data_IF_619338233277
#
_entry.id   IF_619338233277
#
_cell.length_a   1.000
_cell.length_b   1.000
_cell.length_c   1.000
_cell.angle_alpha   90.00
_cell.angle_beta   90.00
_cell.angle_gamma   90.00
#
_symmetry.space_group_name_H-M   'P 1'
#
loop_
_entity.id
_entity.type
_entity.pdbx_description
1 polymer ?
#
# COMPACT_ATOMS: atom_id res chain seq x y z
N UNK A 1 -14.58 -41.43 26.67
CA UNK A 1 -13.32 -41.25 25.83
C UNK A 1 -13.62 -40.51 24.37
N UNK A 2 -14.41 -41.03 23.82
CA UNK A 2 -15.31 -40.77 22.54
C UNK A 2 -15.35 -39.34 22.42
N UNK A 3 -15.93 -39.05 23.26
CA UNK A 3 -17.00 -37.74 22.99
C UNK A 3 -16.43 -37.08 23.54
N UNK A 4 -15.18 -36.77 24.20
CA UNK A 4 -14.13 -35.71 24.61
C UNK A 4 -13.33 -35.49 23.29
N UNK A 5 -13.02 -36.28 22.12
CA UNK A 5 -12.38 -36.55 21.24
C UNK A 5 -12.89 -35.38 20.16
N UNK A 6 -14.32 -36.23 19.56
CA UNK A 6 -15.21 -35.16 19.07
C UNK A 6 -15.77 -33.92 19.24
N UNK A 7 -15.63 -33.48 20.44
CA UNK A 7 -15.29 -32.23 21.17
C UNK A 7 -14.21 -31.34 20.41
N UNK A 8 -12.93 -31.79 20.94
CA UNK A 8 -11.74 -31.02 20.83
C UNK A 8 -11.43 -31.49 18.89
N UNK A 9 -11.93 -32.23 18.60
CA UNK A 9 -12.14 -32.40 16.81
C UNK A 9 -12.37 -30.87 16.37
N UNK A 10 -14.01 -30.72 17.26
CA UNK A 10 -14.59 -29.57 16.72
C UNK A 10 -14.13 -28.14 16.99
N UNK A 11 -13.55 -28.43 18.22
CA UNK A 11 -12.22 -26.74 18.52
C UNK A 11 -11.24 -26.91 17.30
N UNK A 12 -10.60 -27.80 17.47
CA UNK A 12 -9.26 -27.86 16.18
C UNK A 12 -10.29 -26.91 15.08
N UNK A 13 -11.13 -27.98 14.53
CA UNK A 13 -12.10 -27.52 13.20
C UNK A 13 -12.21 -25.94 13.30
N UNK A 14 -12.66 -25.58 13.66
CA UNK A 14 -13.12 -24.19 13.90
C UNK A 14 -11.65 -23.33 14.28
N UNK A 15 -11.05 -23.35 14.93
CA UNK A 15 -9.40 -22.60 14.69
C UNK A 15 -9.03 -22.64 13.47
N UNK A 16 -9.06 -24.00 12.76
CA UNK A 16 -8.13 -23.58 11.53
C UNK A 16 -9.21 -23.05 10.45
N UNK A 17 -10.88 -23.35 10.17
CA UNK A 17 -11.74 -22.75 9.46
C UNK A 17 -11.42 -21.19 9.54
N UNK A 18 -10.98 -20.72 11.13
CA UNK A 18 -10.65 -19.43 11.63
C UNK A 18 -9.98 -18.62 10.71
N UNK A 19 -8.39 -19.39 10.98
CA UNK A 19 -7.03 -19.50 10.92
C UNK A 19 -7.28 -19.10 9.04
N UNK A 20 -7.74 -19.80 8.45
CA UNK A 20 -7.80 -19.96 7.21
C UNK A 20 -9.04 -19.04 6.56
N UNK A 21 -10.12 -18.50 7.06
CA UNK A 21 -10.69 -17.49 6.88
C UNK A 21 -9.85 -15.96 6.97
N UNK A 22 -9.15 -15.89 8.10
CA UNK A 22 -8.20 -14.89 8.59
C UNK A 22 -7.44 -14.91 6.62
N UNK A 23 -6.57 -15.98 7.06
CA UNK A 23 -5.77 -15.86 5.41
C UNK A 23 -6.32 -15.42 4.66
N UNK A 24 -7.38 -16.35 3.91
CA UNK A 24 -8.20 -15.79 3.08
C UNK A 24 -8.49 -13.99 2.91
N UNK A 25 -8.69 -13.42 3.80
CA UNK A 25 -9.52 -12.19 4.04
C UNK A 25 -8.28 -11.29 4.35
N UNK A 26 -8.09 -11.43 5.46
CA UNK A 26 -6.52 -10.86 5.68
C UNK A 26 -5.27 -11.20 5.05
N UNK A 27 -5.19 -12.19 3.99
CA UNK A 27 -4.17 -12.78 3.07
C UNK A 27 -3.13 -11.20 3.11
N UNK A 28 -2.19 -11.78 3.85
CA UNK A 28 -1.17 -10.55 3.97
C UNK A 28 -1.06 -9.47 3.30
N UNK A 29 -1.62 -7.81 3.84
CA UNK A 29 -1.67 -6.91 2.97
C UNK A 29 -0.62 -6.73 2.50
N UNK A 30 0.00 -6.77 1.36
CA UNK A 30 0.61 -6.38 -0.27
C UNK A 30 0.75 -5.14 -0.84
N UNK A 31 -0.09 -4.35 0.30
CA UNK A 31 -0.77 -3.48 -0.52
C UNK A 31 0.00 -2.17 0.24
N UNK A 32 0.33 -1.13 -0.06
CA UNK A 32 1.39 0.49 0.50
C UNK A 32 0.34 1.13 -0.26
N UNK A 33 0.60 2.19 0.32
CA UNK A 33 0.36 3.69 -0.06
C UNK A 33 1.78 4.49 -0.02
N UNK A 34 2.22 5.19 -0.96
CA UNK A 34 3.18 5.93 -1.25
C UNK A 34 2.56 7.32 -1.00
N UNK A 35 3.07 8.40 -0.06
CA UNK A 35 2.66 9.94 0.16
C UNK A 35 4.00 10.55 -0.45
N UNK A 36 4.40 11.44 -1.55
CA UNK A 36 5.43 11.72 -1.77
C UNK A 36 5.26 13.54 -2.10
N UNK A 37 6.13 14.37 -0.84
CA UNK A 37 6.07 15.49 -1.49
C UNK A 37 7.36 16.22 -2.16
N UNK A 38 7.52 16.73 -3.41
CA UNK A 38 7.96 17.24 -4.01
C UNK A 38 8.18 18.47 -4.79
N UNK A 39 9.13 19.33 -4.70
CA UNK A 39 8.71 20.22 -6.08
C UNK A 39 9.02 19.87 -7.15
N UNK A 40 9.56 18.59 -7.79
CA UNK A 40 9.71 18.29 -8.92
C UNK A 40 8.14 16.88 -8.91
N UNK A 41 7.10 17.31 -8.48
CA UNK A 41 5.88 16.09 -8.47
C UNK A 41 5.28 15.74 -9.94
N UNK A 42 5.39 17.24 -10.90
CA UNK A 42 4.84 16.30 -12.38
C UNK A 42 5.64 15.65 -12.75
N UNK A 43 7.01 15.52 -12.91
CA UNK A 43 7.87 14.86 -13.32
C UNK A 43 7.58 13.41 -13.05
N UNK A 44 8.04 12.99 -11.66
CA UNK A 44 7.42 12.14 -10.87
C UNK A 44 6.15 11.67 -11.00
N UNK A 45 5.17 12.36 -11.33
CA UNK A 45 4.16 11.34 -11.33
C UNK A 45 3.96 11.28 -12.82
N UNK A 46 4.46 11.42 -14.03
CA UNK A 46 4.61 11.07 -15.67
C UNK A 46 5.50 9.68 -15.39
N UNK A 47 6.58 9.67 -14.61
CA UNK A 47 7.61 8.43 -14.31
C UNK A 47 6.41 7.54 -14.43
N UNK A 48 6.19 7.71 -13.11
CA UNK A 48 5.38 6.69 -12.24
C UNK A 48 4.23 6.25 -13.11
N UNK A 49 3.53 7.19 -14.24
CA UNK A 49 2.45 6.55 -14.91
C UNK A 49 2.80 5.73 -15.92
N UNK A 50 3.82 6.32 -16.83
CA UNK A 50 4.61 5.36 -17.96
C UNK A 50 5.24 4.19 -17.89
N UNK A 51 6.09 4.52 -16.36
CA UNK A 51 7.24 2.97 -16.31
C UNK A 51 6.39 1.98 -15.30
N UNK A 52 5.69 2.48 -14.41
CA UNK A 52 4.93 1.25 -13.22
C UNK A 52 3.27 1.04 -14.07
N UNK A 53 2.71 1.76 -14.85
CA UNK A 53 1.53 1.70 -15.02
C UNK A 53 0.70 1.94 -13.80
N UNK A 54 0.62 2.40 -12.79
CA UNK A 54 -0.06 3.14 -11.38
C UNK A 54 -0.61 4.40 -11.79
N UNK A 55 -1.78 4.85 -11.29
CA UNK A 55 -2.37 5.81 -11.43
C UNK A 55 -1.57 6.99 -9.56
N UNK A 56 -1.60 8.21 -9.75
CA UNK A 56 -1.08 8.89 -8.61
C UNK A 56 -2.12 9.81 -8.52
N UNK A 57 -2.86 10.09 -7.16
CA UNK A 57 -3.55 11.47 -6.84
C UNK A 57 -3.26 12.54 -6.45
N UNK A 58 -3.02 13.65 -7.08
CA UNK A 58 -2.37 14.92 -6.15
C UNK A 58 -3.56 15.60 -5.66
N UNK A 59 -3.08 16.27 -4.94
CA UNK A 59 -3.40 16.52 -3.46
C UNK A 59 -2.24 17.57 -3.13
N UNK A 60 -3.14 19.10 -2.94
CA UNK A 60 -2.59 20.64 -2.65
C UNK A 60 -2.44 20.22 -1.20
N UNK A 61 -1.58 20.85 -0.28
CA UNK A 61 -0.90 20.66 0.79
C UNK A 61 -0.12 21.56 1.58
N UNK A 62 -0.43 22.40 2.13
CA UNK A 62 0.17 23.36 3.41
C UNK A 62 1.37 22.91 4.08
N UNK A 63 3.00 22.88 3.83
CA UNK A 63 3.84 23.10 5.06
C UNK A 63 3.06 23.85 6.64
N UNK A 64 3.41 22.74 7.21
CA UNK A 64 2.99 23.13 8.75
C UNK A 64 4.15 23.80 8.97
N UNK A 65 5.19 23.73 8.74
CA UNK A 65 6.37 24.60 9.05
C UNK A 65 7.23 25.98 8.23
N UNK A 66 6.74 25.87 7.37
CA UNK A 66 7.19 26.57 6.67
C UNK A 66 6.02 27.83 5.76
N UNK A 67 4.77 27.55 6.18
CA UNK A 67 3.51 27.97 5.36
C UNK A 67 3.28 28.14 3.84
N UNK A 68 4.01 27.58 3.22
CA UNK A 68 4.00 27.19 1.54
C UNK A 68 3.48 26.37 1.31
N UNK A 69 2.83 26.40 0.31
CA UNK A 69 1.50 25.40 -0.09
C UNK A 69 2.84 24.78 -1.30
N UNK A 70 2.78 23.12 -1.24
CA UNK A 70 3.43 22.36 -2.10
C UNK A 70 2.25 21.54 -2.14
N UNK A 71 2.90 20.14 -3.49
CA UNK A 71 1.91 19.70 -3.76
C UNK A 71 2.76 18.07 -3.36
N UNK A 72 1.55 17.04 -2.88
CA UNK A 72 1.62 15.97 -2.40
C UNK A 72 1.51 14.74 -3.60
N UNK A 73 2.26 13.79 -3.98
CA UNK A 73 1.25 12.63 -4.86
C UNK A 73 1.12 11.57 -4.31
N UNK A 74 -0.11 10.92 -4.14
CA UNK A 74 -0.79 9.54 -3.30
C UNK A 74 -0.70 8.65 -4.37
N UNK A 75 0.52 7.52 -3.96
CA UNK A 75 0.34 6.02 -4.86
C UNK A 75 -0.07 5.19 -3.80
N UNK A 76 -1.05 4.24 -4.11
CA UNK A 76 -0.71 3.13 -3.84
C UNK A 76 0.30 1.77 -5.13
N UNK A 77 0.60 1.10 -4.32
CA UNK A 77 1.76 0.07 -4.63
C UNK A 77 1.74 -1.20 -4.10
N UNK A 78 2.34 -2.18 -4.65
CA UNK A 78 2.66 -3.57 -4.51
C UNK A 78 4.17 -3.68 -3.81
N UNK A 79 4.26 -4.56 -2.59
CA UNK A 79 5.79 -4.70 -2.21
C UNK A 79 6.85 -5.17 -3.43
N UNK A 80 5.99 -5.63 -4.58
CA UNK A 80 6.95 -6.02 -5.55
C UNK A 80 7.66 -4.93 -6.45
N UNK A 81 6.39 -3.80 -6.03
CA UNK A 81 6.71 -2.23 -7.28
C UNK A 81 7.75 -1.31 -6.47
N UNK A 82 7.87 -1.85 -5.09
CA UNK A 82 8.66 -0.69 -4.11
C UNK A 82 9.78 -0.54 -4.55
N UNK A 83 10.87 -1.28 -5.02
CA UNK A 83 12.23 -1.01 -5.45
C UNK A 83 11.99 0.03 -6.94
N UNK A 84 11.40 -0.38 -7.40
CA UNK A 84 10.80 0.69 -8.59
C UNK A 84 10.21 1.76 -8.57
N UNK A 85 8.98 1.86 -7.37
CA UNK A 85 8.51 3.26 -7.19
C UNK A 85 10.01 3.63 -6.41
N UNK A 86 11.07 3.49 -5.96
CA UNK A 86 11.75 4.50 -4.97
C UNK A 86 12.65 4.51 -6.18
N UNK A 87 13.10 3.79 -7.18
CA UNK A 87 13.91 4.19 -8.08
C UNK A 87 13.45 5.43 -9.23
N UNK A 88 12.31 5.21 -9.27
CA UNK A 88 12.01 6.75 -10.25
C UNK A 88 11.89 7.76 -9.26
N UNK A 89 11.52 7.92 -8.09
CA UNK A 89 11.20 8.99 -7.11
C UNK A 89 12.40 9.51 -7.06
N UNK A 90 13.93 8.83 -6.71
CA UNK A 90 14.89 9.33 -6.35
C UNK A 90 16.03 9.64 -7.66
N UNK A 91 15.66 9.13 -8.70
CA UNK A 91 16.15 9.28 -9.94
C UNK A 91 15.40 10.85 -10.36
N UNK A 92 14.10 11.00 -10.12
CA UNK A 92 13.62 12.67 -10.47
C UNK A 92 13.99 13.06 -9.43
N UNK A 93 13.70 13.39 -8.55
CA UNK A 93 14.39 13.87 -6.96
C UNK A 93 14.79 13.48 -5.89
N UNK A 94 16.51 13.27 -5.90
CA UNK A 94 17.01 12.84 -4.26
C UNK A 94 16.29 13.56 -2.71
N UNK A 95 15.70 14.55 -3.03
CA UNK A 95 15.31 15.69 -1.81
C UNK A 95 13.85 15.51 -1.82
N UNK A 96 13.09 14.37 -2.60
CA UNK A 96 11.58 13.96 -2.28
C UNK A 96 11.56 13.57 -0.90
N UNK A 97 10.64 13.97 -0.06
CA UNK A 97 9.82 13.92 1.52
C UNK A 97 8.65 12.76 0.98
N UNK A 98 9.15 11.54 1.33
CA UNK A 98 8.33 10.08 1.19
C UNK A 98 7.86 9.52 2.41
N UNK A 99 6.66 9.32 2.26
CA UNK A 99 6.21 8.13 3.63
C UNK A 99 5.35 7.29 2.96
N UNK A 100 4.93 5.80 3.44
CA UNK A 100 4.91 4.72 3.40
C UNK A 100 3.89 4.73 4.26
N UNK A 101 3.38 3.79 3.98
CA UNK A 101 1.56 3.10 5.42
C UNK A 101 1.51 2.05 4.21
N UNK A 102 1.56 0.84 5.41
CA UNK A 102 0.75 -0.34 5.37
C UNK A 102 -0.82 -0.51 4.89
N UNK A 103 -1.36 -0.41 3.84
CA UNK A 103 -2.77 -0.13 3.93
C UNK A 103 -3.46 -1.65 4.23
N UNK A 104 -4.75 -1.53 4.87
CA UNK A 104 -5.68 -2.83 5.41
C UNK A 104 -5.91 -3.46 4.39
N UNK A 105 -6.80 -2.50 3.60
CA UNK A 105 -7.29 -3.01 2.46
C UNK A 105 -7.18 -1.99 1.33
N UNK A 106 -7.19 -2.59 0.00
CA UNK A 106 -7.45 -1.54 -1.30
C UNK A 106 -8.20 -2.04 -2.13
N UNK A 107 -9.38 -1.24 -2.31
CA UNK A 107 -10.68 -1.93 -2.84
C UNK A 107 -10.31 -0.94 -4.14
N UNK A 108 -10.74 -1.22 -5.81
CA UNK A 108 -10.74 -0.31 -6.91
C UNK A 108 -10.26 -1.13 -8.04
N UNK A 109 -9.87 -0.86 -9.81
CA UNK A 109 -9.70 -1.38 -10.72
C UNK A 109 -8.46 -1.45 -10.29
N UNK A 110 -7.68 -1.85 -10.56
CA UNK A 110 -5.91 -2.70 -10.81
C UNK A 110 -5.40 -3.03 -9.39
N UNK A 111 -7.21 -3.44 -8.88
CA UNK A 111 -6.39 -3.88 -7.29
C UNK A 111 -6.93 -5.25 -7.33
N UNK A 112 -7.70 -6.04 -8.27
CA UNK A 112 -8.76 -7.58 -8.12
C UNK A 112 -7.41 -8.39 -7.57
N UNK A 113 -7.90 -9.20 -6.21
CA UNK A 113 -7.62 -10.53 -6.07
C UNK A 113 -6.97 -11.63 -7.23
#
# INVERSE_FOLDING_TARGET
>A
IGDMIVSLLGVVAVFISAVVIDKIFLGGTRAFVCEIVSDRYAEINRQIIEKMQRTTTVIEVLGGYSGEKKIMLKVSFTMREYASLMSVISGCDRGAFVTIHRAHEINGEGWTY
#
